data_IF_375446738393
#
_entry.id   IF_375446738393
#
_cell.length_a   1.000
_cell.length_b   1.000
_cell.length_c   1.000
_cell.angle_alpha   90.00
_cell.angle_beta   90.00
_cell.angle_gamma   90.00
#
_symmetry.space_group_name_H-M   'P 1'
#
loop_
_entity.id
_entity.type
_entity.pdbx_description
1 polymer ?
#
# COMPACT_ATOMS: atom_id res chain seq x y z
N UNK A 1 -5.11 -0.10 -19.62
CA UNK A 1 -4.15 -0.97 -19.24
C UNK A 1 -3.77 -2.01 -19.95
N UNK A 2 -2.90 -2.67 -20.15
CA UNK A 2 -2.32 -4.18 -21.27
C UNK A 2 -3.52 -4.92 -20.48
N UNK A 3 -3.92 -6.08 -21.54
CA UNK A 3 -4.59 -7.01 -21.34
C UNK A 3 -3.87 -8.20 -20.69
N UNK A 4 -3.90 -9.23 -19.85
CA UNK A 4 -3.56 -10.26 -19.91
C UNK A 4 -3.76 -11.17 -20.72
N UNK A 5 -2.74 -11.93 -21.46
CA UNK A 5 -3.19 -13.00 -22.48
C UNK A 5 -2.85 -14.40 -21.67
N UNK A 6 -3.30 -15.44 -21.74
CA UNK A 6 -3.41 -16.79 -21.56
C UNK A 6 -3.21 -17.52 -22.81
N UNK A 7 -2.27 -18.13 -23.00
CA UNK A 7 -2.27 -19.65 -23.97
C UNK A 7 -3.26 -20.42 -23.52
N UNK A 8 -3.42 -21.35 -24.98
CA UNK A 8 -4.24 -22.56 -24.99
C UNK A 8 -4.24 -23.51 -23.52
N UNK A 9 -2.73 -23.72 -23.59
CA UNK A 9 -2.78 -24.55 -22.23
C UNK A 9 -2.80 -23.43 -20.73
N UNK A 10 -3.73 -22.51 -20.73
CA UNK A 10 -3.23 -21.42 -19.17
C UNK A 10 -2.03 -21.23 -19.24
N UNK A 11 -0.88 -20.90 -19.75
CA UNK A 11 0.73 -20.60 -19.49
C UNK A 11 0.47 -19.02 -19.94
N UNK A 12 1.32 -18.14 -19.32
CA UNK A 12 0.81 -16.52 -20.03
C UNK A 12 1.63 -16.44 -20.74
N UNK A 13 1.08 -15.79 -21.54
CA UNK A 13 1.83 -14.95 -22.98
C UNK A 13 2.13 -13.58 -22.92
N UNK A 14 2.47 -12.60 -23.55
CA UNK A 14 2.99 -11.21 -23.45
C UNK A 14 1.73 -10.92 -23.37
N UNK A 15 1.41 -9.64 -22.62
CA UNK A 15 -0.01 -8.55 -22.41
C UNK A 15 -0.06 -8.05 -23.59
N UNK A 16 -1.55 -7.82 -23.88
CA UNK A 16 -1.28 -6.60 -25.29
C UNK A 16 -2.56 -5.33 -24.85
N UNK A 17 -2.95 -5.04 -26.26
CA UNK A 17 -3.44 -3.52 -25.97
C UNK A 17 -4.90 -3.94 -25.88
N UNK A 18 -5.86 -2.91 -25.47
CA UNK A 18 -6.94 -3.50 -24.75
C UNK A 18 -7.77 -3.97 -26.77
N UNK A 19 -7.26 -2.55 -27.55
CA UNK A 19 -7.85 -2.86 -29.16
C UNK A 19 -7.51 -4.43 -29.59
N UNK A 20 -6.26 -4.95 -29.09
CA UNK A 20 -5.87 -6.12 -29.75
C UNK A 20 -6.84 -7.31 -28.73
N UNK A 21 -6.89 -7.36 -27.90
CA UNK A 21 -7.89 -8.07 -27.34
C UNK A 21 -9.54 -7.94 -27.73
N UNK A 22 -9.73 -6.90 -27.51
CA UNK A 22 -11.09 -6.64 -28.56
C UNK A 22 -11.18 -7.42 -29.44
N UNK A 23 -10.85 -7.49 -30.53
CA UNK A 23 -10.50 -7.84 -32.07
C UNK A 23 -10.12 -9.25 -31.58
N UNK A 24 -9.53 -9.54 -31.24
CA UNK A 24 -9.44 -11.21 -30.62
C UNK A 24 -10.24 -12.08 -29.77
N UNK A 25 -11.45 -11.63 -28.94
CA UNK A 25 -12.61 -11.89 -28.81
C UNK A 25 -14.10 -11.62 -29.92
N UNK A 26 -13.81 -10.38 -30.62
CA UNK A 26 -14.64 -10.14 -31.58
C UNK A 26 -14.37 -11.74 -32.88
N UNK A 27 -13.75 -11.66 -33.11
CA UNK A 27 -12.91 -12.86 -33.84
C UNK A 27 -13.09 -14.33 -33.69
N UNK A 28 -13.68 -14.13 -32.45
CA UNK A 28 -13.82 -15.90 -31.29
C UNK A 28 -12.67 -16.35 -31.42
N UNK A 29 -11.24 -16.04 -31.73
CA UNK A 29 -10.18 -16.22 -31.08
C UNK A 29 -9.54 -16.40 -29.57
N UNK A 30 -10.20 -15.83 -29.04
CA UNK A 30 -10.13 -15.82 -27.24
C UNK A 30 -11.42 -15.88 -26.34
N UNK A 31 -11.23 -16.29 -25.50
CA UNK A 31 -12.14 -16.09 -24.41
C UNK A 31 -11.86 -15.42 -22.88
N UNK A 32 -13.01 -14.93 -22.91
CA UNK A 32 -12.34 -14.42 -20.95
C UNK A 32 -12.40 -14.78 -19.89
N UNK A 33 -11.50 -15.27 -19.18
CA UNK A 33 -10.83 -16.11 -18.17
C UNK A 33 -11.28 -15.38 -16.89
N UNK A 34 -11.00 -14.12 -17.18
CA UNK A 34 -11.48 -13.07 -15.52
C UNK A 34 -11.74 -11.53 -15.95
N UNK A 35 -12.49 -11.05 -15.29
CA UNK A 35 -12.68 -9.61 -15.92
C UNK A 35 -12.16 -8.89 -15.05
N UNK A 36 -11.26 -8.45 -13.90
CA UNK A 36 -10.73 -7.77 -13.21
C UNK A 36 -10.02 -8.40 -12.31
N UNK A 37 -8.55 -8.47 -12.72
CA UNK A 37 -7.54 -7.75 -13.76
C UNK A 37 -8.15 -8.67 -15.32
N UNK A 38 -8.66 -7.67 -15.96
CA UNK A 38 -8.76 -8.67 -17.45
C UNK A 38 -8.02 -9.35 -18.06
N UNK A 39 -8.73 -10.62 -17.92
CA UNK A 39 -7.71 -12.02 -18.37
C UNK A 39 -8.48 -12.46 -19.68
N UNK A 40 -7.57 -12.91 -21.11
CA UNK A 40 -8.16 -13.23 -21.56
C UNK A 40 -7.04 -14.96 -21.78
N UNK A 41 -8.15 -15.90 -22.44
CA UNK A 41 -7.36 -16.82 -23.19
C UNK A 41 -7.30 -17.41 -24.47
N UNK A 42 -6.59 -17.64 -25.32
CA UNK A 42 -6.32 -17.60 -26.80
C UNK A 42 -6.73 -19.10 -26.78
N UNK A 43 -7.34 -19.63 -27.98
CA UNK A 43 -7.82 -20.78 -28.45
C UNK A 43 -6.47 -21.88 -29.21
N UNK A 44 -6.12 -20.92 -29.81
CA UNK A 44 -5.34 -21.37 -30.58
C UNK A 44 -4.05 -21.25 -31.01
N UNK A 45 -3.58 -20.84 -29.99
CA UNK A 45 -1.81 -20.78 -29.86
C UNK A 45 -1.38 -21.05 -28.29
N UNK A 46 -0.08 -21.75 -28.48
CA UNK A 46 0.75 -22.37 -26.92
C UNK A 46 2.05 -20.90 -26.85
N UNK A 47 1.77 -21.39 -25.79
CA UNK A 47 3.77 -20.36 -25.31
C UNK A 47 4.81 -21.20 -26.19
N UNK A 48 4.98 -22.56 -27.01
CA UNK A 48 6.04 -22.84 -27.93
C UNK A 48 5.62 -21.55 -29.49
N UNK A 49 4.61 -21.53 -29.08
CA UNK A 49 4.08 -20.44 -31.08
C UNK A 49 4.58 -19.24 -30.23
N UNK A 50 5.19 -18.54 -29.47
CA UNK A 50 5.85 -17.50 -29.19
C UNK A 50 6.92 -17.01 -28.76
N UNK A 51 7.24 -16.11 -29.49
CA UNK A 51 8.45 -15.09 -28.32
C UNK A 51 8.51 -14.12 -27.65
N UNK A 52 8.76 -14.49 -26.56
CA UNK A 52 8.53 -13.66 -25.54
C UNK A 52 9.34 -12.55 -25.09
N UNK A 53 9.30 -11.31 -24.59
CA UNK A 53 10.18 -10.34 -23.96
C UNK A 53 10.36 -10.23 -22.72
N UNK A 54 11.56 -10.34 -22.10
CA UNK A 54 11.90 -9.79 -20.28
C UNK A 54 10.87 -9.13 -19.75
N UNK A 55 10.16 -9.35 -18.98
CA UNK A 55 8.96 -8.95 -18.12
C UNK A 55 9.48 -8.52 -16.54
N UNK A 56 9.58 -7.38 -15.88
CA UNK A 56 9.90 -6.96 -14.62
C UNK A 56 8.52 -6.65 -14.00
N UNK A 57 8.45 -7.03 -12.83
CA UNK A 57 7.41 -6.45 -11.94
C UNK A 57 8.04 -5.79 -10.52
N UNK A 58 7.95 -4.54 -10.56
CA UNK A 58 8.47 -3.54 -10.00
C UNK A 58 7.48 -3.75 -8.32
N UNK A 59 7.95 -3.59 -7.50
CA UNK A 59 7.41 -2.88 -5.82
C UNK A 59 7.37 -2.21 -5.18
N UNK A 60 6.79 -1.14 -4.48
CA UNK A 60 6.86 -0.22 -3.68
C UNK A 60 6.27 -0.83 -2.20
N UNK A 61 6.49 -1.23 -1.36
CA UNK A 61 5.95 -1.39 0.01
C UNK A 61 6.01 -0.35 0.86
N UNK A 62 4.47 0.13 0.82
CA UNK A 62 3.92 0.89 1.81
C UNK A 62 3.12 0.44 2.77
N UNK A 63 3.21 1.08 4.20
CA UNK A 63 2.71 0.75 5.20
C UNK A 63 1.08 0.30 4.97
N UNK A 64 0.02 1.29 4.25
CA UNK A 64 -1.02 0.93 3.95
C UNK A 64 -1.18 0.49 2.52
N UNK A 65 -0.84 0.28 2.03
CA UNK A 65 -0.88 0.34 0.39
C UNK A 65 0.71 -0.32 -0.16
N UNK A 66 0.31 -0.67 -1.47
CA UNK A 66 1.86 -1.41 -1.56
C UNK A 66 1.86 -0.82 -3.77
N UNK A 67 2.54 -0.26 -3.73
CA UNK A 67 2.47 -0.46 -5.77
C UNK A 67 2.92 -1.62 -6.47
N UNK A 68 2.58 -1.93 -7.04
CA UNK A 68 3.38 -2.82 -7.92
C UNK A 68 2.75 -2.33 -9.56
N UNK A 69 4.25 -2.68 -10.44
CA UNK A 69 3.62 -2.26 -11.54
C UNK A 69 4.51 -3.35 -12.85
N UNK A 70 3.82 -3.94 -13.34
CA UNK A 70 4.65 -4.88 -14.75
C UNK A 70 4.75 -4.03 -15.65
N UNK A 71 6.02 -4.16 -16.05
CA UNK A 71 7.19 -3.77 -17.45
C UNK A 71 7.26 -4.43 -18.19
N UNK A 72 7.78 -4.28 -19.87
CA UNK A 72 8.07 -5.02 -20.18
C UNK A 72 9.53 -4.12 -20.31
N UNK A 73 11.08 -4.76 -20.65
CA UNK A 73 11.89 -4.46 -21.10
C UNK A 73 12.17 -4.44 -22.37
N UNK A 74 13.02 -3.55 -22.69
CA UNK A 74 13.68 -3.78 -24.41
C UNK A 74 15.56 -4.11 -24.25
N UNK A 75 15.63 -5.44 -24.94
CA UNK A 75 16.57 -6.09 -25.27
C UNK A 75 17.64 -5.26 -25.49
N UNK A 76 17.90 -4.06 -25.70
CA UNK A 76 19.10 -3.19 -26.40
C UNK A 76 19.75 -2.71 -25.20
N UNK A 77 20.47 -3.15 -23.78
CA UNK A 77 21.09 -3.60 -22.68
C UNK A 77 22.24 -3.94 -23.63
N UNK A 78 23.78 -3.52 -23.91
CA UNK A 78 24.51 -4.21 -23.70
C UNK A 78 24.88 -4.57 -22.35
N UNK A 79 25.56 -5.71 -22.33
CA UNK A 79 26.29 -6.33 -21.19
C UNK A 79 26.98 -5.35 -20.12
N UNK A 80 27.17 -4.12 -20.46
CA UNK A 80 27.58 -2.95 -19.10
C UNK A 80 26.67 -2.06 -19.24
N UNK A 81 25.73 -1.94 -19.73
CA UNK A 81 24.33 -0.86 -19.23
C UNK A 81 22.71 -1.54 -18.82
N UNK A 82 22.33 -1.41 -18.09
CA UNK A 82 21.54 -1.56 -17.47
C UNK A 82 20.14 -1.68 -18.57
N UNK A 83 18.82 -1.96 -18.52
CA UNK A 83 17.76 -2.13 -19.53
C UNK A 83 17.52 -0.69 -19.65
N UNK A 84 18.03 0.25 -20.28
CA UNK A 84 17.78 1.20 -20.95
C UNK A 84 16.31 1.89 -20.74
N UNK A 85 15.59 0.90 -21.44
CA UNK A 85 14.18 1.25 -21.57
C UNK A 85 13.21 0.42 -21.02
N UNK A 86 12.17 0.99 -19.93
CA UNK A 86 10.92 0.41 -19.60
C UNK A 86 9.40 0.81 -20.20
N UNK A 87 8.80 -0.09 -20.16
CA UNK A 87 7.53 0.16 -20.86
C UNK A 87 6.58 -0.53 -19.72
N UNK A 88 5.68 0.55 -18.94
CA UNK A 88 4.39 0.04 -18.40
C UNK A 88 3.60 -0.33 -18.80
N UNK A 89 3.12 -1.63 -18.46
CA UNK A 89 2.49 -2.59 -18.95
C UNK A 89 0.78 -2.23 -18.29
N UNK A 90 0.89 -2.25 -16.98
CA UNK A 90 0.02 -2.29 -15.89
C UNK A 90 0.42 -1.90 -14.79
N UNK A 91 -0.41 -1.23 -13.82
CA UNK A 91 -0.31 -0.22 -12.97
C UNK A 91 -1.19 -0.53 -11.76
N UNK A 92 -1.02 -1.26 -10.49
CA UNK A 92 -1.83 -1.35 -9.63
C UNK A 92 -1.03 -0.95 -8.17
N UNK A 93 -2.31 -0.62 -7.43
CA UNK A 93 -2.31 0.15 -6.13
C UNK A 93 -2.93 -0.80 -5.01
N UNK A 94 -2.23 -1.95 -4.42
CA UNK A 94 -2.97 -3.10 -3.59
C UNK A 94 -2.89 -2.09 -1.98
N UNK A 95 -4.06 -2.24 -1.62
CA UNK A 95 -4.29 -1.23 -0.47
C UNK A 95 -4.69 -2.70 0.69
N UNK A 96 -3.61 -2.58 1.54
CA UNK A 96 -3.78 -3.28 2.85
C UNK A 96 -4.91 -3.05 3.73
N UNK A 97 -5.75 -4.31 4.26
CA UNK A 97 -6.07 -3.87 5.32
C UNK A 97 -5.41 -4.41 6.61
N UNK A 98 -4.14 -3.86 6.94
CA UNK A 98 -3.48 -4.56 8.34
C UNK A 98 -3.82 -3.37 9.37
N UNK A 99 -4.44 -2.16 9.11
CA UNK A 99 -5.06 -1.43 10.01
C UNK A 99 -6.27 -2.25 10.61
N UNK A 100 -7.04 -2.43 9.98
CA UNK A 100 -8.32 -3.11 10.77
C UNK A 100 -8.38 -4.40 11.27
N UNK A 101 -7.28 -5.12 10.61
CA UNK A 101 -6.87 -6.19 11.29
C UNK A 101 -6.06 -5.88 13.05
N UNK A 102 -5.54 -4.95 12.83
CA UNK A 102 -4.54 -4.70 14.53
C UNK A 102 -6.06 -4.11 15.33
N UNK A 103 -7.08 -3.33 14.96
CA UNK A 103 -8.53 -2.83 15.22
C UNK A 103 -9.02 -4.44 15.91
N UNK A 104 -9.01 -5.16 15.05
CA UNK A 104 -9.78 -6.27 15.67
C UNK A 104 -9.21 -7.25 16.59
N UNK A 105 -8.15 -6.70 16.69
CA UNK A 105 -6.59 -7.39 17.81
C UNK A 105 -6.86 -7.56 18.82
N UNK A 106 -6.70 -5.36 18.87
CA UNK A 106 -7.30 -4.47 19.79
C UNK A 106 -8.60 -4.31 20.78
N UNK A 107 -9.68 -5.11 19.95
CA UNK A 107 -11.08 -5.00 20.16
C UNK A 107 -11.09 -6.64 20.60
N UNK A 108 -10.43 -7.45 20.32
CA UNK A 108 -10.07 -9.03 20.83
C UNK A 108 -9.03 -8.41 22.06
N UNK A 109 -8.55 -8.81 22.37
CA UNK A 109 -7.61 -8.08 23.74
C UNK A 109 -8.51 -7.05 24.80
N UNK A 110 -9.31 -6.55 24.40
CA UNK A 110 -10.00 -5.69 25.00
C UNK A 110 -11.52 -6.77 25.43
N UNK A 111 -11.79 -7.16 25.09
CA UNK A 111 -12.79 -9.00 25.02
C UNK A 111 -12.38 -9.79 26.40
N UNK A 112 -11.07 -9.85 26.37
CA UNK A 112 -10.49 -10.67 27.04
C UNK A 112 -9.98 -10.27 28.18
N UNK A 113 -9.69 -8.85 28.44
CA UNK A 113 -9.56 -8.33 29.69
C UNK A 113 -10.70 -8.27 30.30
N UNK A 114 -12.37 -7.11 29.71
CA UNK A 114 -13.61 -7.54 30.09
C UNK A 114 -13.77 -8.68 30.72
N UNK A 115 -13.41 -9.89 30.33
CA UNK A 115 -13.94 -11.06 31.12
C UNK A 115 -12.89 -11.66 32.30
N UNK A 116 -11.76 -10.57 32.48
CA UNK A 116 -11.06 -10.68 33.47
C UNK A 116 -11.75 -9.97 34.51
N UNK A 117 -12.10 -8.30 34.08
CA UNK A 117 -12.23 -7.74 35.21
C UNK A 117 -13.93 -7.51 35.62
N UNK A 118 -14.59 -8.12 34.40
CA UNK A 118 -16.26 -7.30 35.06
C UNK A 118 -17.15 -8.89 34.90
N UNK A 119 -16.44 -9.80 34.32
CA UNK A 119 -17.23 -11.35 34.07
C UNK A 119 -16.61 -12.05 35.07
N UNK A 120 -15.56 -13.16 35.05
CA UNK A 120 -15.02 -13.82 36.00
C UNK A 120 -13.06 -12.74 36.68
N UNK A 121 -13.71 -12.47 37.85
CA UNK A 121 -12.28 -11.85 38.35
C UNK A 121 -11.25 -12.59 38.81
N UNK A 122 -12.15 -13.95 39.30
CA UNK A 122 -10.65 -15.02 39.55
C UNK A 122 -9.91 -15.54 38.20
N UNK A 123 -10.00 -15.31 36.68
CA UNK A 123 -9.54 -15.70 36.01
C UNK A 123 -7.95 -14.63 35.42
N UNK A 124 -6.89 -15.56 35.98
CA UNK A 124 -5.76 -14.82 35.58
C UNK A 124 -5.47 -14.61 33.84
N UNK A 125 -4.52 -13.99 33.62
CA UNK A 125 -3.63 -13.61 32.03
C UNK A 125 -3.19 -14.59 31.76
N UNK A 126 -2.60 -15.09 31.00
CA UNK A 126 -1.97 -16.47 30.14
C UNK A 126 -1.62 -15.70 29.09
N UNK A 127 -0.29 -15.10 29.40
CA UNK A 127 0.39 -14.23 28.49
C UNK A 127 1.72 -14.89 27.65
N UNK A 128 1.95 -16.17 28.94
CA UNK A 128 3.15 -16.79 28.79
C UNK A 128 2.56 -18.35 27.58
N UNK A 129 1.56 -18.51 27.51
CA UNK A 129 1.02 -19.70 26.81
C UNK A 129 0.95 -19.52 25.68
N UNK A 130 1.43 -17.92 24.87
CA UNK A 130 1.50 -17.56 23.54
C UNK A 130 3.01 -17.73 23.31
N UNK A 131 2.98 -18.64 22.55
CA UNK A 131 4.24 -19.39 21.71
C UNK A 131 4.60 -18.64 20.59
N UNK A 132 5.93 -18.31 20.33
CA UNK A 132 6.28 -17.33 18.63
C UNK A 132 7.29 -17.99 18.47
N UNK A 133 6.94 -18.11 17.20
CA UNK A 133 8.16 -19.05 16.32
C UNK A 133 9.12 -17.99 15.96
N UNK A 134 10.53 -18.00 15.41
CA UNK A 134 11.53 -17.37 15.55
C UNK A 134 11.10 -16.76 14.16
N UNK A 135 11.10 -15.36 13.49
CA UNK A 135 10.78 -14.48 12.92
C UNK A 135 9.01 -14.20 12.40
N UNK A 136 8.72 -14.36 13.80
CA UNK A 136 7.34 -14.46 13.79
C UNK A 136 6.77 -13.33 13.73
N UNK A 137 6.24 -12.67 12.79
CA UNK A 137 5.63 -11.38 12.19
C UNK A 137 3.41 -11.07 13.11
N UNK A 138 3.66 -10.06 13.67
CA UNK A 138 1.94 -9.47 14.08
C UNK A 138 1.02 -9.78 12.94
N UNK A 139 -0.21 -10.28 12.84
CA UNK A 139 -0.84 -10.92 11.85
C UNK A 139 -1.31 -9.36 10.78
N UNK A 140 -1.42 -8.41 11.45
CA UNK A 140 -1.56 -7.20 10.46
C UNK A 140 -0.08 -7.15 9.98
N UNK A 141 1.67 -7.22 10.40
CA UNK A 141 2.48 -7.08 9.15
C UNK A 141 2.32 -8.47 8.75
N UNK A 142 2.11 -9.52 9.07
CA UNK A 142 2.21 -10.61 8.26
C UNK A 142 1.26 -10.60 6.87
N UNK A 143 0.13 -9.97 7.22
CA UNK A 143 -0.73 -9.61 5.84
C UNK A 143 -0.36 -8.89 5.21
N UNK A 144 0.67 -7.87 5.07
CA UNK A 144 1.46 -6.98 4.44
C UNK A 144 2.54 -7.98 3.26
N UNK A 145 3.26 -8.76 3.94
CA UNK A 145 4.04 -9.49 3.16
C UNK A 145 3.12 -10.53 2.55
N UNK A 146 1.93 -11.21 2.64
CA UNK A 146 1.17 -12.27 2.22
C UNK A 146 0.41 -11.45 1.24
N UNK A 147 -0.11 -10.40 1.26
CA UNK A 147 -1.01 -9.87 0.29
C UNK A 147 -0.15 -9.17 -0.40
N UNK A 148 1.10 -8.94 -0.45
CA UNK A 148 2.05 -8.46 -1.62
C UNK A 148 2.15 -9.87 -2.43
N UNK A 149 2.78 -11.19 -1.98
CA UNK A 149 2.84 -11.93 -2.18
C UNK A 149 2.01 -12.57 -3.35
N UNK A 150 0.92 -12.92 -2.67
CA UNK A 150 -0.34 -13.30 -3.08
C UNK A 150 -0.46 -12.53 -4.59
N UNK A 151 -0.29 -11.24 -4.76
CA UNK A 151 -0.25 -10.49 -6.11
C UNK A 151 0.48 -11.08 -6.94
N UNK A 152 1.81 -10.86 -6.34
CA UNK A 152 3.03 -11.56 -7.07
C UNK A 152 3.22 -12.90 -7.67
N UNK A 153 2.07 -13.59 -6.95
CA UNK A 153 1.95 -14.42 -7.55
C UNK A 153 0.59 -15.13 -8.76
N UNK A 154 -0.06 -14.03 -8.19
CA UNK A 154 -1.49 -13.50 -9.27
C UNK A 154 -0.91 -13.50 -10.79
N UNK A 155 -0.11 -12.01 -10.27
CA UNK A 155 0.74 -11.74 -12.27
C UNK A 155 1.91 -12.87 -12.85
N UNK A 156 2.49 -13.50 -12.07
CA UNK A 156 3.44 -14.35 -12.54
C UNK A 156 2.48 -15.51 -13.19
N UNK A 157 1.52 -15.61 -12.90
CA UNK A 157 0.19 -16.33 -13.46
C UNK A 157 -0.06 -15.93 -14.85
N UNK A 158 -0.48 -14.37 -14.65
CA UNK A 158 -1.16 -13.99 -15.89
C UNK A 158 -0.07 -13.03 -16.85
N UNK A 159 1.24 -13.13 -16.04
CA UNK A 159 2.24 -12.39 -17.47
C UNK A 159 3.68 -13.37 -17.33
N UNK A 160 4.30 -13.41 -18.27
CA UNK A 160 5.47 -14.08 -18.41
C UNK A 160 6.60 -13.16 -17.62
N UNK A 161 6.66 -13.32 -16.38
CA UNK A 161 7.57 -12.37 -15.40
C UNK A 161 9.01 -13.14 -15.23
N UNK A 162 9.85 -11.94 -15.80
CA UNK A 162 11.49 -13.09 -15.43
C UNK A 162 11.92 -11.80 -14.20
N UNK A 163 11.68 -10.76 -14.04
CA UNK A 163 12.40 -10.64 -12.92
C UNK A 163 11.53 -9.53 -11.80
N UNK A 164 11.85 -9.35 -10.74
CA UNK A 164 11.13 -8.71 -9.33
C UNK A 164 12.09 -7.68 -9.34
N UNK A 165 11.82 -6.67 -8.79
CA UNK A 165 12.87 -5.46 -8.21
C UNK A 165 11.51 -4.83 -6.99
N UNK A 166 11.95 -4.53 -5.72
CA UNK A 166 11.06 -4.06 -5.00
C UNK A 166 12.69 -2.64 -4.02
N UNK A 167 11.41 -1.83 -3.58
CA UNK A 167 11.90 -0.80 -2.77
C UNK A 167 12.52 -1.37 -1.88
N UNK A 168 13.66 -1.51 -1.63
CA UNK A 168 14.22 -1.73 0.25
C UNK A 168 14.53 -0.70 0.83
N UNK A 169 12.98 -0.04 1.89
CA UNK A 169 13.29 1.12 2.61
C UNK A 169 14.01 1.07 3.49
N UNK A 170 14.98 1.61 3.75
CA UNK A 170 16.45 2.18 4.81
C UNK A 170 15.92 2.88 5.67
N UNK A 171 14.74 2.98 6.50
CA UNK A 171 15.12 3.58 7.85
C UNK A 171 15.62 2.41 8.91
N UNK A 172 16.98 2.93 9.14
CA UNK A 172 17.52 2.42 10.09
C UNK A 172 17.12 2.92 11.51
N UNK A 173 16.00 2.39 11.90
CA UNK A 173 15.27 3.20 13.12
C UNK A 173 16.34 2.62 14.99
N UNK A 174 17.03 1.68 14.67
CA UNK A 174 17.97 0.94 15.84
C UNK A 174 19.53 1.84 15.27
N UNK A 175 20.23 2.41 14.19
CA UNK A 175 21.14 3.07 14.21
C UNK A 175 21.08 4.29 14.64
N UNK A 176 19.80 4.82 14.26
CA UNK A 176 19.29 6.50 15.20
C UNK A 176 19.02 6.28 16.55
N UNK A 177 19.28 5.28 17.29
CA UNK A 177 19.33 4.87 18.70
C UNK A 177 20.91 4.63 19.09
N UNK A 178 21.79 4.35 18.48
CA UNK A 178 23.54 4.34 18.62
C UNK A 178 23.88 4.06 17.73
N UNK A 179 24.79 5.38 17.43
CA UNK A 179 25.98 5.46 16.61
C UNK A 179 26.81 4.30 16.72
N UNK A 180 26.94 3.68 17.36
CA UNK A 180 28.39 3.10 17.53
C UNK A 180 28.29 1.72 17.12
N UNK A 181 27.14 1.18 16.23
CA UNK A 181 27.30 -0.46 15.88
C UNK A 181 28.29 -0.28 14.43
N UNK A 182 29.28 -0.53 15.02
CA UNK A 182 30.25 -0.83 13.98
C UNK A 182 30.40 -2.56 12.78
N UNK A 183 29.28 -2.16 12.24
CA UNK A 183 29.13 -3.22 11.46
C UNK A 183 30.16 -2.91 10.11
N UNK A 184 31.27 -3.41 9.51
CA UNK A 184 32.04 -3.09 8.58
C UNK A 184 31.14 -3.58 7.64
N UNK A 185 31.42 -2.40 6.42
CA UNK A 185 30.94 -1.99 5.15
C UNK A 185 29.47 -0.93 5.12
N UNK A 186 30.41 0.05 4.38
CA UNK A 186 29.64 0.39 2.93
C UNK A 186 28.85 1.98 3.51
N UNK A 187 30.19 3.22 3.17
CA UNK A 187 29.56 4.24 2.55
C UNK A 187 27.95 4.72 2.44
N UNK A 188 27.33 5.28 3.33
CA UNK A 188 25.80 5.48 3.46
C UNK A 188 25.52 6.77 4.43
N UNK A 189 26.04 7.59 4.88
CA UNK A 189 26.46 8.86 5.45
C UNK A 189 24.99 9.62 4.99
N UNK A 190 25.20 9.90 3.57
CA UNK A 190 24.58 11.18 2.49
C UNK A 190 23.26 11.01 2.15
N UNK A 191 22.63 9.21 2.08
CA UNK A 191 21.63 9.15 1.60
C UNK A 191 20.65 8.76 2.87
N UNK A 192 21.48 8.10 3.67
CA UNK A 192 20.72 8.33 5.08
C UNK A 192 19.98 9.31 5.70
N UNK A 193 21.06 10.31 5.77
CA UNK A 193 20.72 11.74 5.56
C UNK A 193 19.39 12.41 4.61
N UNK A 194 19.57 11.62 3.72
CA UNK A 194 18.67 12.36 2.60
C UNK A 194 17.17 11.61 2.67
N UNK A 195 17.09 10.41 3.89
CA UNK A 195 15.91 9.68 3.94
C UNK A 195 15.20 9.79 5.74
N UNK A 196 16.06 10.64 6.31
CA UNK A 196 15.37 10.85 7.53
C UNK A 196 14.94 13.19 6.85
N UNK A 197 15.75 13.29 6.08
CA UNK A 197 15.12 14.59 5.86
C UNK A 197 14.17 14.82 4.96
N UNK A 198 13.46 13.50 3.79
CA UNK A 198 12.78 13.93 3.51
C UNK A 198 11.44 12.99 4.55
N UNK A 199 11.88 12.28 5.27
CA UNK A 199 10.75 11.88 6.24
C UNK A 199 10.10 12.44 7.19
N UNK A 200 11.00 13.76 7.65
CA UNK A 200 10.65 15.16 8.20
C UNK A 200 10.06 15.84 7.57
N UNK A 201 10.34 16.42 6.27
CA UNK A 201 9.76 17.01 5.60
C UNK A 201 8.17 16.85 5.24
N UNK A 202 7.52 15.13 4.94
CA UNK A 202 6.45 14.81 4.97
C UNK A 202 6.18 14.60 6.43
N UNK A 203 6.85 14.28 7.34
CA UNK A 203 6.42 14.64 8.92
C UNK A 203 5.53 15.62 8.86
N UNK A 204 6.24 17.05 8.41
CA UNK A 204 6.12 18.19 8.51
C UNK A 204 5.34 19.46 7.93
N UNK A 205 5.01 18.59 6.63
CA UNK A 205 3.98 18.59 5.74
C UNK A 205 4.45 20.39 5.19
N UNK A 206 6.15 20.07 4.72
CA UNK A 206 6.80 20.57 4.11
C UNK A 206 7.21 22.30 3.93
N UNK A 207 6.81 22.37 5.32
CA UNK A 207 6.82 24.12 6.39
C UNK A 207 6.92 23.90 7.34
N UNK A 208 7.81 24.67 7.61
CA UNK A 208 8.86 25.09 8.71
C UNK A 208 7.68 24.57 10.31
N UNK A 209 8.35 23.52 11.29
CA UNK A 209 7.72 23.00 11.94
C UNK A 209 7.26 24.91 13.32
N UNK A 210 8.21 25.18 13.06
CA UNK A 210 7.85 26.35 14.16
C UNK A 210 7.13 27.52 13.59
N UNK A 211 7.46 28.39 12.40
CA UNK A 211 6.35 29.38 12.23
C UNK A 211 5.57 29.21 10.74
N UNK A 212 5.24 28.06 10.65
CA UNK A 212 4.76 27.66 9.14
C UNK A 212 5.07 27.84 8.39
N UNK A 213 6.25 29.12 7.31
CA UNK A 213 6.44 29.26 6.29
C UNK A 213 6.88 27.76 5.63
N UNK A 214 6.09 28.00 4.64
CA UNK A 214 6.33 27.03 2.99
C UNK A 214 7.21 28.02 1.92
N UNK A 215 7.92 26.91 1.77
CA UNK A 215 8.46 27.58 0.09
C UNK A 215 9.83 27.73 0.19
N UNK A 216 10.81 27.64 1.58
CA UNK A 216 12.02 28.02 1.90
C UNK A 216 12.52 26.94 2.19
N UNK A 217 14.26 27.00 1.21
CA UNK A 217 15.35 26.05 2.29
C UNK A 217 14.85 25.75 3.95
N UNK A 218 14.85 24.17 4.39
CA UNK A 218 13.81 23.89 5.11
C UNK A 218 15.39 23.30 6.15
N UNK A 219 15.70 23.24 7.25
CA UNK A 219 17.13 22.59 7.50
C UNK A 219 16.44 21.51 8.73
N UNK A 220 17.14 20.48 8.73
CA UNK A 220 16.60 19.62 9.77
C UNK A 220 17.68 19.88 11.04
N UNK A 221 16.16 20.06 12.54
CA UNK A 221 16.41 21.18 13.66
C UNK A 221 16.28 19.80 14.60
N UNK A 222 17.43 19.93 16.04
CA UNK A 222 17.44 19.17 16.97
C UNK A 222 16.21 19.91 18.59
N UNK A 223 15.42 19.85 18.57
CA UNK A 223 14.24 20.32 19.36
C UNK A 223 14.77 20.44 20.68
N UNK A 224 15.30 19.62 21.41
CA UNK A 224 16.41 19.58 22.51
C UNK A 224 17.72 19.53 21.34
N UNK A 225 18.37 20.96 21.53
CA UNK A 225 19.74 21.00 21.01
C UNK A 225 21.03 20.02 21.41
N UNK A 226 21.85 19.57 20.60
CA UNK A 226 22.72 18.43 20.87
C UNK A 226 23.98 19.18 21.93
N UNK A 227 24.12 20.52 22.13
CA UNK A 227 24.49 20.79 23.51
C UNK A 227 23.88 21.00 24.80
N UNK A 228 22.90 20.21 24.82
CA UNK A 228 21.85 19.99 25.98
C UNK A 228 21.35 18.85 26.01
N UNK A 229 22.33 18.06 25.47
CA UNK A 229 22.16 15.95 25.03
C UNK A 229 21.11 15.65 24.44
N UNK A 230 20.71 16.54 23.61
CA UNK A 230 19.75 16.43 22.42
C UNK A 230 20.15 15.27 21.65
N UNK A 231 19.42 14.01 21.59
CA UNK A 231 19.72 13.28 20.55
C UNK A 231 19.42 13.71 19.58
N UNK A 232 19.77 12.82 18.63
CA UNK A 232 19.57 12.85 17.36
C UNK A 232 18.27 11.88 16.42
N UNK A 233 17.72 11.04 17.55
CA UNK A 233 16.68 10.22 17.46
C UNK A 233 15.26 11.17 16.42
N UNK A 234 14.60 10.78 15.55
CA UNK A 234 13.35 11.20 15.25
C UNK A 234 12.61 12.26 15.99
N UNK A 235 12.68 11.88 17.19
CA UNK A 235 11.66 11.81 18.51
C UNK A 235 12.31 13.38 18.62
N UNK A 236 12.88 13.95 18.47
CA UNK A 236 13.89 15.09 18.79
C UNK A 236 14.17 15.78 17.52
N UNK A 237 13.89 15.55 16.04
CA UNK A 237 14.01 16.21 14.78
C UNK A 237 13.04 16.69 14.61
N UNK A 238 12.93 17.88 13.95
CA UNK A 238 12.07 18.43 13.23
C UNK A 238 12.83 19.43 11.82
N UNK A 239 11.92 19.74 11.04
CA UNK A 239 12.17 20.64 10.05
C UNK A 239 11.71 22.13 10.50
N UNK A 240 12.78 23.13 10.45
CA UNK A 240 12.84 24.63 10.75
C UNK A 240 13.15 25.46 9.64
N UNK A 241 12.75 26.34 8.92
CA UNK A 241 13.83 27.25 8.40
C UNK A 241 14.97 28.45 9.16
N UNK A 242 15.39 28.46 8.21
CA UNK A 242 17.03 28.94 8.55
C UNK A 242 16.91 30.01 9.70
N UNK A 243 15.97 31.32 9.74
CA UNK A 243 15.91 32.02 10.51
C UNK A 243 14.99 31.50 12.00
N UNK A 244 14.25 30.29 12.11
CA UNK A 244 13.90 29.86 13.19
C UNK A 244 14.92 29.36 13.79
N UNK A 245 15.22 28.10 12.95
CA UNK A 245 16.34 27.44 13.67
C UNK A 245 17.50 28.06 14.56
N UNK A 246 18.15 29.39 13.53
CA UNK A 246 19.16 30.17 14.21
C UNK A 246 18.42 30.41 15.48
N UNK A 247 17.29 31.67 15.27
CA UNK A 247 16.47 32.52 16.29
C UNK A 247 16.47 31.23 17.89
N UNK A 248 16.02 29.84 17.93
CA UNK A 248 15.95 28.84 18.82
C UNK A 248 17.03 28.83 19.26
N UNK A 249 18.08 28.46 18.26
CA UNK A 249 19.43 28.27 18.65
C UNK A 249 19.37 27.12 19.65
N UNK A 250 20.14 26.79 20.59
CA UNK A 250 19.78 26.41 22.13
C UNK A 250 18.88 26.34 23.39
N UNK A 251 17.87 27.33 22.67
CA UNK A 251 16.83 27.27 23.63
C UNK A 251 15.64 26.09 23.62
N UNK A 252 15.24 26.03 25.12
CA UNK A 252 14.15 25.30 25.29
C UNK A 252 13.38 25.20 24.14
N UNK A 253 12.23 24.69 23.60
CA UNK A 253 11.09 24.42 23.12
C UNK A 253 10.16 25.58 23.58
N UNK A 254 9.70 25.01 24.45
CA UNK A 254 9.08 26.11 25.11
C UNK A 254 9.35 27.71 26.02
N UNK A 255 10.74 27.59 26.06
CA UNK A 255 10.96 29.64 26.16
C UNK A 255 10.75 29.84 24.82
N UNK A 256 11.59 29.37 23.65
CA UNK A 256 11.40 29.97 22.44
C UNK A 256 10.51 30.59 22.03
N UNK A 257 9.08 29.98 22.47
CA UNK A 257 7.83 30.10 21.88
C UNK A 257 7.21 31.04 22.46
N UNK A 258 7.72 31.35 23.94
CA UNK A 258 7.31 32.01 25.01
C UNK A 258 7.89 33.57 24.67
N UNK A 259 9.20 33.83 24.09
CA UNK A 259 10.21 34.82 24.02
C UNK A 259 10.29 35.40 23.28
N UNK A 260 10.40 34.00 22.11
CA UNK A 260 11.33 35.12 20.97
C UNK A 260 9.88 35.78 19.90
N UNK A 261 10.35 37.12 19.89
CA UNK A 261 9.75 38.52 18.89
C UNK A 261 9.35 38.09 17.57
N UNK A 262 10.23 37.50 17.37
CA UNK A 262 10.43 36.83 15.66
C UNK A 262 9.86 35.89 15.37
N UNK A 263 10.06 34.99 15.84
CA UNK A 263 8.80 33.86 15.92
C UNK A 263 7.25 34.19 15.68
N UNK A 264 7.11 35.30 16.86
CA UNK A 264 5.63 35.58 16.81
C UNK A 264 5.25 36.51 16.13
N UNK A 265 6.33 37.26 14.99
CA UNK A 265 5.53 37.76 14.29
C UNK A 265 5.33 36.98 12.84
N UNK A 266 6.35 36.01 12.58
CA UNK A 266 5.99 35.17 11.38
C UNK A 266 5.08 34.03 11.75
N UNK A 267 4.58 33.88 13.14
CA UNK A 267 3.14 33.03 13.02
C UNK A 267 2.05 33.92 12.78
N UNK A 268 2.55 35.34 13.41
CA UNK A 268 1.65 36.08 13.11
C UNK A 268 0.92 35.71 11.52
N UNK A 269 2.35 36.43 10.66
CA UNK A 269 2.39 36.85 9.07
C UNK A 269 1.05 35.08 8.45
N UNK A 270 1.83 33.91 9.03
CA UNK A 270 1.33 33.01 8.33
C UNK A 270 0.00 32.58 9.22
N UNK A 271 -1.03 33.59 10.35
CA UNK A 271 -2.22 33.28 10.84
C UNK A 271 -2.43 32.00 11.63
N UNK A 272 -1.11 32.18 12.35
CA UNK A 272 -0.68 30.77 13.46
C UNK A 272 -0.53 31.40 14.68
N UNK A 273 -1.40 30.24 15.46
CA UNK A 273 -1.07 30.65 17.20
C UNK A 273 -0.13 30.06 17.65
N UNK A 274 0.77 30.78 18.51
CA UNK A 274 2.09 30.52 19.44
C UNK A 274 1.45 29.21 19.99
N UNK A 275 0.91 29.22 20.94
CA UNK A 275 0.02 27.93 21.74
C UNK A 275 -0.32 26.77 20.90
N UNK A 276 -0.97 26.82 19.71
CA UNK A 276 -1.88 25.94 19.15
C UNK A 276 -0.31 25.29 18.48
N UNK A 277 0.64 25.78 17.62
CA UNK A 277 1.52 25.58 16.91
C UNK A 277 2.63 24.67 18.15
N UNK A 278 2.82 25.22 18.98
CA UNK A 278 3.52 24.58 19.88
C UNK A 278 3.19 23.00 20.44
N UNK A 279 1.58 23.30 20.70
CA UNK A 279 0.99 21.92 21.21
C UNK A 279 1.03 20.61 19.75
N UNK A 280 0.67 21.35 18.32
CA UNK A 280 1.08 20.62 17.64
C UNK A 280 2.18 20.09 17.53
N UNK A 281 3.58 21.03 17.82
CA UNK A 281 5.05 20.55 17.53
C UNK A 281 5.41 19.28 18.53
N UNK A 282 4.68 19.84 19.57
CA UNK A 282 4.84 18.68 21.04
C UNK A 282 4.10 17.23 20.60
N UNK A 283 3.15 17.11 20.45
CA UNK A 283 2.10 16.23 19.70
C UNK A 283 2.97 15.71 18.37
N UNK A 284 3.43 16.15 17.36
CA UNK A 284 4.30 15.76 16.09
C UNK A 284 5.45 14.73 16.30
N UNK A 285 6.29 15.37 17.40
CA UNK A 285 7.06 14.56 18.53
C UNK A 285 6.99 13.38 18.95
N UNK A 286 5.87 13.43 19.54
CA UNK A 286 5.17 12.52 20.26
C UNK A 286 4.61 11.08 19.44
N UNK A 287 4.77 11.34 17.58
CA UNK A 287 3.63 10.56 17.32
C UNK A 287 4.67 9.03 16.89
N UNK A 288 4.52 8.11 17.27
CA UNK A 288 5.73 7.10 17.18
C UNK A 288 5.64 6.83 15.40
N UNK A 289 6.54 6.27 14.94
CA UNK A 289 6.80 5.99 13.31
C UNK A 289 6.16 4.80 12.95
N UNK A 290 5.15 5.03 13.27
CA UNK A 290 3.95 3.13 12.69
C UNK A 290 4.63 3.21 11.36
N UNK A 291 4.21 3.72 10.13
CA UNK A 291 4.09 3.75 9.12
C UNK A 291 5.70 2.92 8.72
N UNK A 292 6.34 3.67 9.17
CA UNK A 292 8.13 3.19 9.05
C UNK A 292 8.68 2.18 9.51
N UNK A 293 8.28 2.06 10.69
CA UNK A 293 8.40 1.07 11.29
C UNK A 293 8.17 -0.16 10.78
N UNK A 294 6.25 -0.22 10.58
CA UNK A 294 6.09 -1.49 9.89
C UNK A 294 6.34 -1.41 8.59
N UNK A 295 6.69 -0.92 8.01
CA UNK A 295 7.82 -1.38 6.41
C UNK A 295 8.96 -2.18 6.95
N UNK A 296 9.71 -1.18 7.61
CA UNK A 296 11.12 -1.66 8.22
C UNK A 296 10.82 -3.14 8.79
N UNK A 297 9.89 -3.55 9.63
CA UNK A 297 9.31 -4.86 10.26
C UNK A 297 9.59 -6.17 9.01
N UNK A 298 8.69 -5.52 8.26
CA UNK A 298 8.32 -6.70 6.95
C UNK A 298 9.35 -6.46 5.55
N UNK A 299 10.44 -5.66 5.62
CA UNK A 299 11.11 -5.54 4.80
C UNK A 299 11.74 -6.85 4.41
N UNK A 300 12.61 -7.42 5.31
CA UNK A 300 13.74 -8.75 5.34
C UNK A 300 12.37 -9.56 4.87
N UNK A 301 11.53 -9.95 5.48
CA UNK A 301 10.46 -10.89 5.18
C UNK A 301 9.83 -10.84 3.78
N UNK A 302 9.66 -10.09 3.22
CA UNK A 302 9.00 -9.58 1.93
C UNK A 302 10.39 -10.54 0.77
N UNK A 303 11.72 -9.54 1.25
CA UNK A 303 12.57 -9.85 0.19
C UNK A 303 12.98 -11.33 0.46
N UNK A 304 13.11 -12.08 1.11
CA UNK A 304 12.90 -13.73 1.53
C UNK A 304 12.18 -14.20 0.86
N UNK A 305 10.68 -13.63 1.17
CA UNK A 305 9.50 -14.42 0.11
C UNK A 305 9.79 -14.26 -1.43
N UNK A 306 10.17 -12.81 -1.57
CA UNK A 306 10.53 -12.82 -3.32
C UNK A 306 11.32 -13.22 -3.78
N UNK A 307 12.38 -13.74 -3.13
CA UNK A 307 13.79 -14.56 -3.44
C UNK A 307 13.23 -16.34 -3.44
N UNK A 308 12.09 -16.68 -2.59
CA UNK A 308 11.44 -17.82 -2.93
C UNK A 308 11.31 -18.11 -3.94
N UNK A 309 10.47 -17.16 -4.68
CA UNK A 309 10.13 -17.65 -6.23
C UNK A 309 10.94 -18.00 -7.01
N UNK A 310 12.45 -18.13 -6.64
CA UNK A 310 13.49 -18.44 -7.78
C UNK A 310 13.56 -17.32 -8.45
N UNK A 311 12.57 -15.92 -9.22
CA UNK A 311 13.36 -15.14 -10.07
C UNK A 311 14.12 -14.32 -9.59
N UNK A 312 15.27 -13.79 -10.69
CA UNK A 312 15.51 -12.84 -10.14
C UNK A 312 15.54 -11.65 -9.27
N UNK A 313 16.07 -11.06 -7.88
CA UNK A 313 15.62 -9.75 -7.34
C UNK A 313 16.29 -8.80 -7.13
N UNK A 314 15.79 -7.62 -7.44
CA UNK A 314 17.15 -6.47 -7.07
C UNK A 314 16.50 -5.77 -6.46
N UNK A 315 17.47 -4.82 -5.69
CA UNK A 315 16.37 -3.94 -4.80
C UNK A 315 16.99 -2.54 -5.34
N UNK A 316 16.04 -1.29 -4.76
CA UNK A 316 16.29 -0.21 -4.98
C UNK A 316 16.23 0.96 -3.77
N UNK A 317 16.62 1.52 -3.55
CA UNK A 317 16.23 3.08 -2.53
C UNK A 317 15.36 3.94 -3.02
N UNK A 318 14.80 4.07 -1.89
CA UNK A 318 13.36 5.37 -2.20
C UNK A 318 14.19 6.49 -2.37
N UNK A 319 15.44 7.22 -2.59
CA UNK A 319 16.36 8.10 -2.83
C UNK A 319 16.09 8.27 -4.28
N UNK A 320 16.88 7.02 -5.10
CA UNK A 320 17.01 6.61 -6.30
C UNK A 320 15.34 6.63 -6.86
N UNK A 321 14.52 6.38 -6.13
CA UNK A 321 13.25 6.10 -6.64
C UNK A 321 12.51 7.71 -6.99
N UNK A 322 12.81 8.70 -6.13
CA UNK A 322 12.43 10.00 -6.38
C UNK A 322 13.33 10.40 -6.96
N UNK A 323 14.71 10.41 -7.07
CA UNK A 323 15.49 11.06 -8.44
C UNK A 323 15.07 10.67 -9.99
N UNK A 324 14.61 9.59 -10.17
CA UNK A 324 14.69 9.01 -11.02
C UNK A 324 13.09 9.55 -11.69
N UNK A 325 11.81 9.43 -10.36
CA UNK A 325 11.56 10.53 -10.68
C UNK A 325 11.01 11.91 -11.26
N UNK A 326 11.83 12.49 -10.64
CA UNK A 326 12.01 14.20 -10.87
C UNK A 326 12.33 14.07 -12.12
N UNK A 327 13.95 13.23 -13.07
CA UNK A 327 14.21 13.61 -13.75
C UNK A 327 13.30 12.75 -15.04
N UNK A 328 12.80 12.00 -15.06
CA UNK A 328 11.24 12.14 -15.95
C UNK A 328 10.30 12.28 -16.01
N UNK A 329 10.53 13.18 -15.36
CA UNK A 329 8.67 14.17 -14.84
C UNK A 329 7.85 13.62 -14.29
N UNK A 330 7.82 12.42 -13.70
CA UNK A 330 6.83 11.64 -12.92
C UNK A 330 5.94 11.90 -12.09
N UNK A 331 4.80 11.74 -11.74
CA UNK A 331 4.29 12.31 -10.50
C UNK A 331 4.38 10.88 -9.59
N UNK A 332 3.91 10.99 -8.36
CA UNK A 332 4.39 10.82 -7.41
C UNK A 332 2.91 10.00 -7.02
N UNK A 333 2.54 8.31 -7.10
CA UNK A 333 2.54 7.77 -6.79
C UNK A 333 2.81 6.62 -6.07
N UNK A 334 2.37 5.53 -5.45
CA UNK A 334 2.87 4.22 -5.04
C UNK A 334 3.18 3.08 -6.59
N UNK A 335 2.17 3.38 -7.31
CA UNK A 335 2.36 2.42 -8.47
C UNK A 335 3.46 2.82 -9.52
N UNK A 336 3.50 4.17 -9.13
CA UNK A 336 4.75 5.16 -10.01
C UNK A 336 6.16 4.78 -9.80
N UNK A 337 6.15 4.96 -8.13
CA UNK A 337 7.21 4.55 -7.66
C UNK A 337 7.79 2.92 -7.65
N UNK A 338 7.29 2.06 -7.84
CA UNK A 338 7.20 1.13 -8.03
C UNK A 338 8.00 0.69 -9.44
N UNK A 339 7.95 1.49 -10.21
CA UNK A 339 7.75 1.68 -11.86
C UNK A 339 9.20 2.47 -11.89
N UNK A 340 9.76 2.98 -10.92
CA UNK A 340 10.81 3.94 -10.94
C UNK A 340 11.74 3.29 -10.05
N UNK A 341 11.71 1.83 -9.67
CA UNK A 341 12.50 0.94 -8.41
C UNK A 341 13.73 0.42 -9.57
N UNK A 342 14.92 0.65 -8.93
CA UNK A 342 16.34 0.61 -9.17
C UNK A 342 16.96 1.13 -10.82
N UNK A 343 17.99 0.89 -11.95
CA UNK A 343 18.36 1.23 -12.60
C UNK A 343 18.08 0.98 -13.90
N UNK A 344 17.64 2.37 -14.55
CA UNK A 344 17.15 2.38 -15.61
C UNK A 344 17.26 3.76 -16.22
N UNK A 345 17.00 3.89 -17.94
CA UNK A 345 17.37 5.56 -18.36
C UNK A 345 16.00 5.88 -18.65
N UNK A 346 15.43 5.43 -19.22
CA UNK A 346 13.77 6.06 -19.81
C UNK A 346 12.45 4.93 -19.55
N UNK A 347 11.67 5.37 -18.94
CA UNK A 347 10.27 4.72 -18.79
C UNK A 347 8.76 5.37 -19.98
N UNK A 348 8.58 4.59 -20.36
CA UNK A 348 7.42 4.57 -21.44
C UNK A 348 6.21 4.32 -20.75
N UNK A 349 5.04 4.40 -21.42
CA UNK A 349 3.61 4.05 -20.88
C UNK A 349 3.00 4.14 -19.59
N UNK A 350 3.93 4.48 -18.32
CA UNK A 350 3.72 5.12 -17.29
C UNK A 350 2.15 5.82 -16.92
N UNK A 351 1.50 6.47 -18.48
CA UNK A 351 0.83 7.60 -18.98
C UNK A 351 -0.68 6.14 -19.23
N UNK A 352 -0.80 5.22 -17.63
CA UNK A 352 -2.00 4.51 -17.61
C UNK A 352 -2.85 4.86 -16.82
N UNK A 353 -4.36 4.32 -16.34
CA UNK A 353 -5.08 3.75 -15.84
C UNK A 353 -4.42 3.39 -14.24
N UNK A 354 -4.68 3.65 -13.31
CA UNK A 354 -4.24 2.03 -12.16
C UNK A 354 -5.08 2.02 -11.46
N UNK A 355 -5.21 0.26 -11.86
CA UNK A 355 -5.91 -0.57 -11.01
C UNK A 355 -5.82 -0.33 -9.26
N UNK A 356 -6.51 0.23 -8.80
CA UNK A 356 -6.78 -0.21 -7.13
C UNK A 356 -7.29 -1.38 -6.68
N UNK A 357 -6.58 -2.27 -6.05
CA UNK A 357 -6.77 -3.65 -5.25
C UNK A 357 -7.25 -3.67 -3.83
N UNK A 358 -8.43 -3.35 -3.55
CA UNK A 358 -8.33 -3.14 -2.20
C UNK A 358 -8.52 -4.74 -1.12
N UNK A 359 -7.61 -4.91 -0.65
CA UNK A 359 -8.01 -6.32 0.52
C UNK A 359 -9.14 -6.39 1.34
N UNK A 360 -10.16 -6.93 0.56
CA UNK A 360 -11.16 -6.99 1.86
C UNK A 360 -11.70 -8.41 2.72
N UNK A 361 -10.60 -9.67 2.57
CA UNK A 361 -10.92 -10.64 2.84
C UNK A 361 -11.35 -11.49 2.76
N UNK A 362 -11.78 -13.30 2.94
CA UNK A 362 -12.82 -14.20 2.26
C UNK A 362 -13.78 -14.79 3.66
N UNK A 363 -14.09 -13.20 4.22
CA UNK A 363 -15.02 -13.75 4.95
C UNK A 363 -15.36 -13.73 6.55
N UNK A 364 -15.65 -13.96 7.62
CA UNK A 364 -15.41 -13.90 8.81
C UNK A 364 -15.40 -14.57 9.52
N UNK A 365 -14.71 -15.00 10.23
CA UNK A 365 -14.42 -16.22 11.53
C UNK A 365 -15.69 -15.86 12.87
N UNK A 366 -15.44 -14.74 12.61
CA UNK A 366 -16.37 -13.91 14.01
C UNK A 366 -18.31 -13.85 13.64
N UNK A 367 -18.46 -14.93 14.01
CA UNK A 367 -19.99 -15.42 13.94
C UNK A 367 -21.18 -14.64 14.82
N UNK A 368 -20.87 -13.98 15.68
CA UNK A 368 -21.23 -13.17 16.84
C UNK A 368 -21.26 -11.93 16.33
N UNK A 369 -22.02 -11.19 15.73
CA UNK A 369 -21.82 -9.78 15.97
C UNK A 369 -22.60 -9.16 17.25
N UNK A 370 -21.61 -7.66 17.99
CA UNK A 370 -21.67 -7.05 18.80
C UNK A 370 -22.22 -5.78 18.70
N UNK A 371 -23.48 -5.77 19.54
CA UNK A 371 -23.60 -3.94 19.54
C UNK A 371 -22.36 -3.41 20.35
N UNK A 372 -22.36 -1.69 20.51
CA UNK A 372 -21.51 -0.90 21.25
C UNK A 372 -20.93 -0.85 22.14
N UNK A 373 -21.83 -2.24 23.23
CA UNK A 373 -21.88 -2.35 24.24
C UNK A 373 -21.51 -3.66 24.42
N UNK A 374 -21.17 -4.46 23.63
CA UNK A 374 -20.75 -5.95 23.32
C UNK A 374 -21.79 -6.62 24.04
N UNK A 375 -22.96 -6.19 23.51
CA UNK A 375 -24.09 -7.53 23.59
C UNK A 375 -24.65 -7.98 22.71
N UNK A 376 -24.49 -9.38 22.08
CA UNK A 376 -24.86 -10.16 21.03
C UNK A 376 -26.08 -8.92 20.13
N UNK A 377 -26.02 -9.07 18.82
CA UNK A 377 -26.79 -8.11 18.06
C UNK A 377 -27.75 -8.50 16.39
N UNK A 378 -26.43 -10.06 16.61
CA UNK A 378 -26.88 -11.18 15.18
C UNK A 378 -25.77 -12.24 15.15
N UNK A 379 -26.20 -13.35 14.36
CA UNK A 379 -25.51 -14.20 14.07
C UNK A 379 -25.50 -14.25 12.81
N UNK A 380 -23.96 -14.80 11.90
CA UNK A 380 -23.68 -14.57 10.64
C UNK A 380 -24.49 -16.35 10.32
N UNK A 381 -24.28 -16.48 9.07
CA UNK A 381 -24.75 -17.66 8.53
C UNK A 381 -23.47 -18.76 8.25
N UNK A 382 -23.75 -20.14 8.34
CA UNK A 382 -22.70 -21.16 8.48
C UNK A 382 -22.03 -21.31 7.32
N UNK A 383 -22.85 -21.48 6.12
CA UNK A 383 -22.60 -21.32 4.99
C UNK A 383 -21.99 -20.07 4.12
N UNK A 384 -21.30 -20.58 3.43
CA UNK A 384 -20.75 -19.23 2.63
C UNK A 384 -21.07 -18.55 0.97
N UNK A 385 -21.88 -19.73 0.95
CA UNK A 385 -23.08 -19.82 -0.56
C UNK A 385 -24.03 -19.68 -0.03
N UNK A 386 -25.19 -19.01 -1.10
CA UNK A 386 -27.01 -19.30 -1.03
C UNK A 386 -26.80 -18.80 -2.54
N UNK A 387 -27.95 -20.01 -2.87
CA UNK A 387 -28.50 -19.91 -4.36
C UNK A 387 -27.01 -19.78 -5.10
N UNK A 388 -25.77 -20.31 -4.99
CA UNK A 388 -25.13 -20.54 -5.65
C UNK A 388 -24.34 -19.30 -5.55
N UNK A 389 -23.99 -18.28 -5.44
CA UNK A 389 -23.59 -16.97 -4.58
C UNK A 389 -22.53 -17.26 -3.71
N UNK A 390 -21.52 -16.16 -3.33
CA UNK A 390 -20.96 -15.92 -2.36
C UNK A 390 -20.40 -14.29 -2.17
N UNK A 391 -20.64 -13.59 -0.85
CA UNK A 391 -20.21 -12.47 -0.37
C UNK A 391 -18.83 -11.69 -1.27
N UNK A 392 -18.93 -11.08 -2.19
CA UNK A 392 -17.73 -10.73 -2.69
C UNK A 392 -17.66 -11.68 -4.00
N UNK A 393 -18.68 -12.04 -4.52
CA UNK A 393 -18.70 -12.56 -5.84
C UNK A 393 -18.87 -11.04 -7.05
N UNK A 394 -18.73 -10.65 -7.93
CA UNK A 394 -19.14 -9.43 -9.26
C UNK A 394 -20.24 -10.06 -9.89
N UNK A 395 -21.72 -9.08 -9.21
CA UNK A 395 -22.56 -9.86 -10.00
C UNK A 395 -23.27 -8.64 -11.18
N UNK A 396 -24.00 -9.24 -12.12
CA UNK A 396 -24.89 -8.12 -13.17
C UNK A 396 -26.44 -8.64 -12.82
N UNK A 397 -26.99 -7.70 -12.11
CA UNK A 397 -28.53 -7.82 -11.87
C UNK A 397 -29.47 -6.62 -12.68
N UNK A 398 -30.77 -7.83 -13.09
CA UNK A 398 -30.97 -7.27 -14.12
C UNK A 398 -32.77 -6.97 -13.63
N UNK A 399 -33.29 -5.91 -13.04
CA UNK A 399 -34.47 -5.98 -12.26
C UNK A 399 -35.44 -5.45 -13.48
N UNK A 400 -35.92 -5.80 -13.80
CA UNK A 400 -37.43 -5.71 -14.57
C UNK A 400 -38.22 -4.60 -14.50
N UNK A 401 -38.94 -4.26 -12.73
CA UNK A 401 -39.47 -3.50 -12.69
C UNK A 401 -39.75 -3.07 -11.17
N UNK A 402 -40.27 -1.79 -10.63
CA UNK A 402 -40.38 -1.29 -9.32
C UNK A 402 -39.56 0.11 -9.62
N UNK A 403 -39.22 0.02 -8.03
CA UNK A 403 -38.56 1.21 -7.42
C UNK A 403 -36.71 0.88 -7.51
N UNK A 404 -36.41 0.13 -8.11
CA UNK A 404 -35.03 -0.59 -8.07
C UNK A 404 -34.82 -0.90 -9.46
N UNK A 405 -35.94 -1.09 -10.48
CA UNK A 405 -35.29 -1.28 -12.37
C UNK A 405 -34.58 -0.71 -12.62
N UNK A 406 -34.03 -1.65 -13.61
CA UNK A 406 -32.62 -1.28 -14.07
C UNK A 406 -31.27 -2.43 -13.89
N UNK A 407 -30.66 -1.84 -14.72
CA UNK A 407 -28.77 -3.05 -14.37
C UNK A 407 -28.38 -2.77 -13.30
N UNK A 408 -28.04 -3.54 -12.15
CA UNK A 408 -26.50 -3.20 -11.88
C UNK A 408 -26.05 -4.02 -11.69
N UNK A 409 -24.62 -3.72 -11.78
CA UNK A 409 -23.40 -4.97 -11.96
C UNK A 409 -22.51 -3.82 -10.55
N UNK A 410 -22.28 -4.63 -9.61
CA UNK A 410 -21.24 -4.42 -8.25
C UNK A 410 -21.36 -6.01 -8.04
N UNK A 411 -20.05 -5.64 -6.45
CA UNK A 411 -19.52 -6.67 -5.96
C UNK A 411 -20.88 -7.10 -4.56
N UNK A 412 -21.62 -8.14 -4.77
CA UNK A 412 -22.53 -8.97 -3.93
C UNK A 412 -22.33 -8.97 -2.79
N UNK A 413 -23.08 -8.37 -1.41
CA UNK A 413 -23.43 -9.18 -0.05
C UNK A 413 -24.50 -9.91 -0.38
N UNK A 414 -24.28 -11.32 0.35
CA UNK A 414 -25.94 -12.10 0.03
C UNK A 414 -26.22 -12.05 1.75
N UNK A 415 -27.30 -12.88 1.72
CA UNK A 415 -28.48 -13.02 2.96
C UNK A 415 -28.99 -14.60 2.41
N UNK A 416 -29.07 -14.99 3.71
CA UNK A 416 -29.77 -16.48 3.86
C UNK A 416 -31.26 -16.35 3.20
N UNK A 417 -31.96 -15.35 3.23
CA UNK A 417 -33.24 -14.80 2.14
C UNK A 417 -32.43 -14.69 1.26
N UNK A 418 -31.77 -15.09 0.05
CA UNK A 418 -31.73 -14.81 -1.15
C UNK A 418 -31.57 -13.37 -1.84
N UNK A 419 -32.16 -12.48 -1.03
CA UNK A 419 -32.24 -11.02 -1.33
C UNK A 419 -30.98 -10.33 -0.81
N UNK A 420 -30.20 -10.38 -1.54
CA UNK A 420 -28.68 -9.39 -1.73
C UNK A 420 -28.58 -8.21 -1.75
N UNK A 421 -27.43 -7.32 -1.52
CA UNK A 421 -27.32 -6.34 -1.56
C UNK A 421 -25.90 -5.96 -2.54
N UNK A 422 -26.01 -5.48 -3.66
CA UNK A 422 -25.39 -5.17 -4.68
C UNK A 422 -24.03 -3.79 -4.30
N UNK A 423 -22.98 -3.48 -4.15
CA UNK A 423 -22.50 -2.55 -4.36
C UNK A 423 -21.82 -1.95 -5.75
N UNK A 424 -22.64 -1.01 -6.09
CA UNK A 424 -22.45 0.14 -7.34
C UNK A 424 -21.44 0.70 -7.31
N UNK A 425 -21.10 2.01 -8.13
CA UNK A 425 -20.52 2.69 -8.22
C UNK A 425 -21.15 4.35 -7.50
N UNK A 426 -22.29 4.04 -7.85
CA UNK A 426 -23.48 5.04 -7.39
C UNK A 426 -23.74 4.84 -6.03
N UNK A 427 -23.65 3.44 -5.19
CA UNK A 427 -24.21 3.48 -3.64
C UNK A 427 -24.48 1.59 -3.42
N UNK A 428 -25.46 1.43 -2.35
CA UNK A 428 -25.30 -0.03 -2.47
C UNK A 428 -26.93 -0.01 -2.54
N UNK A 429 -27.30 -0.94 -3.55
CA UNK A 429 -28.89 -1.14 -3.95
C UNK A 429 -29.37 -2.46 -2.93
N UNK A 430 -29.62 -2.28 -2.26
CA UNK A 430 -30.62 -3.35 -1.19
C UNK A 430 -31.56 -4.51 -1.78
N UNK A 431 -31.38 -5.41 -1.07
CA UNK A 431 -32.79 -6.56 -1.19
C UNK A 431 -32.81 -6.95 -2.71
N UNK A 432 -32.02 -6.97 -3.44
CA UNK A 432 -32.48 -7.57 -4.78
C UNK A 432 -32.18 -9.09 -4.81
N UNK A 433 -33.34 -9.78 -5.40
CA UNK A 433 -33.88 -11.03 -5.55
C UNK A 433 -32.51 -11.61 -6.14
N UNK A 434 -31.93 -12.68 -5.73
CA UNK A 434 -30.76 -13.84 -6.23
C UNK A 434 -31.27 -13.78 -7.87
N UNK A 435 -32.46 -14.10 -8.15
CA UNK A 435 -33.54 -14.71 -9.32
C UNK A 435 -32.97 -13.73 -10.60
N UNK A 436 -32.28 -12.44 -10.40
CA UNK A 436 -32.19 -11.33 -10.95
C UNK A 436 -30.59 -11.68 -11.35
N UNK A 437 -29.90 -11.86 -10.41
CA UNK A 437 -28.36 -11.97 -10.50
C UNK A 437 -27.98 -12.71 -11.74
N UNK A 438 -27.17 -12.29 -12.73
CA UNK A 438 -25.83 -13.24 -13.32
C UNK A 438 -24.15 -13.22 -12.32
N UNK A 439 -23.96 -14.61 -12.29
CA UNK A 439 -22.74 -14.29 -11.76
C UNK A 439 -21.50 -13.92 -12.68
N UNK A 440 -20.75 -12.38 -12.70
CA UNK A 440 -19.80 -12.38 -14.15
C UNK A 440 -18.11 -12.95 -13.33
N UNK A 441 -18.20 -13.03 -12.26
CA UNK A 441 -16.72 -12.92 -11.46
C UNK A 441 -16.85 -13.38 -10.17
N UNK A 442 -16.02 -14.83 -9.77
CA UNK A 442 -15.87 -15.27 -8.54
C UNK A 442 -15.27 -14.37 -7.47
N UNK A 443 -15.71 -14.26 -6.20
CA UNK A 443 -15.31 -13.42 -5.10
C UNK A 443 -14.01 -13.95 -4.69
N UNK A 444 -12.39 -13.38 -4.68
CA UNK A 444 -11.27 -13.86 -4.89
C UNK A 444 -10.72 -13.05 -3.35
N UNK A 445 -11.17 -12.14 -2.91
CA UNK A 445 -10.56 -11.83 -1.70
C UNK A 445 -10.42 -10.24 -2.04
N UNK A 446 -10.58 -9.88 -2.97
CA UNK A 446 -10.32 -8.27 -3.37
C UNK A 446 -11.42 -7.56 -3.94
N UNK A 447 -11.72 -6.30 -3.85
CA UNK A 447 -12.21 -5.12 -4.72
C UNK A 447 -11.57 -4.68 -5.34
N UNK A 448 -11.82 -3.95 -6.59
CA UNK A 448 -11.57 -3.54 -7.82
C UNK A 448 -12.08 -1.90 -8.01
N UNK A 449 -11.71 -1.18 -8.68
CA UNK A 449 -11.75 0.06 -8.79
C UNK A 449 -10.61 0.77 -9.19
N UNK A 450 -10.91 0.98 -10.57
CA UNK A 450 -9.34 2.04 -11.35
C UNK A 450 -9.82 3.60 -11.19
N UNK A 451 -8.28 4.01 -11.19
CA UNK A 451 -8.18 5.23 -11.00
C UNK A 451 -8.12 5.87 -12.62
N UNK A 452 -8.78 6.93 -12.59
CA UNK A 452 -8.19 7.68 -14.30
C UNK A 452 -6.43 8.13 -14.43
N UNK A 453 -6.18 8.33 -15.35
CA UNK A 453 -4.74 8.28 -15.74
C UNK A 453 -4.54 9.77 -14.92
N UNK A 454 -3.04 9.81 -14.50
CA UNK A 454 -3.05 11.51 -13.80
C UNK A 454 -2.98 11.98 -14.85
N UNK A 455 -3.67 13.28 -15.25
CA UNK A 455 -3.32 14.34 -15.90
C UNK A 455 -2.19 15.15 -15.90
N UNK A 456 -1.29 15.63 -16.36
CA UNK A 456 0.17 16.38 -15.54
C UNK A 456 0.04 17.73 -16.07
#
# INVERSE_FOLDING_TARGET
MAVFVLGKNKQPLMPCSEKRARLLLERGRAVVVNLTPFVIRLRDRCLSDCALQPTLLGIDPGSKETGLTLMRLENNATEEKAPATRHGLCLFQLVHRGFQIRQALEQRAGFRRRRRSKNLRYRQPRFDNRTRKKGWLPPSLQHRVDTTMAWVDKLCRWAPVTHLNMELVRFDLQKMENPEISGVEYQQGTLLGYEVREYLLEKWGRECAYCGTGDTPLEIEHVVAKSRDGSSRVSNLTIACHECNQAKDNQWLTDFFATDKGLKKRLKANGLSATVRLERVQRQLKLPLRDATAVNATRWTLFGTMKATGLPVAVGSGGRTKYSRQRLGIPKTHALDAACVGKFDTLKGWRAPTQVIKAMGRGSYQRTRLDKYGFPRGYLMRQKQVQGFQTGDRVRAVVPSGKKAGTHTGRVAIRKTGSFNIQTEQGAVQGISWRHCTLLQRGDGYGYHPLPTIQS
#
